data_IF_907301753819
#
_entry.id   IF_907301753819
#
_cell.length_a   1.000
_cell.length_b   1.000
_cell.length_c   1.000
_cell.angle_alpha   90.00
_cell.angle_beta   90.00
_cell.angle_gamma   90.00
#
_symmetry.space_group_name_H-M   'P 1'
#
loop_
_entity.id
_entity.type
_entity.pdbx_description
1 polymer ?
#
# COMPACT_ATOMS: atom_id res chain seq x y z
N UNK A 1 11.90 6.30 -18.44
CA UNK A 1 11.97 6.46 -17.08
C UNK A 1 10.40 5.02 -16.50
N UNK A 2 9.95 4.47 -15.96
CA UNK A 2 8.66 3.72 -15.78
C UNK A 2 8.23 4.62 -15.04
N UNK A 3 7.14 4.14 -15.33
CA UNK A 3 5.78 4.78 -14.39
C UNK A 3 5.85 4.09 -13.11
N UNK A 4 4.98 4.34 -11.97
CA UNK A 4 5.43 3.44 -10.53
C UNK A 4 3.81 2.37 -11.34
N UNK A 5 3.61 1.20 -10.79
CA UNK A 5 2.83 0.22 -10.71
C UNK A 5 1.71 0.35 -9.63
N UNK A 6 0.72 0.06 -10.00
CA UNK A 6 -0.30 0.22 -9.18
C UNK A 6 -1.18 -0.95 -9.19
N UNK A 7 -1.21 -1.79 -8.09
CA UNK A 7 -2.24 -3.24 -8.16
C UNK A 7 -3.63 -2.31 -7.78
N UNK A 8 -4.64 -1.97 -8.17
CA UNK A 8 -6.01 -1.86 -7.85
C UNK A 8 -6.80 -2.86 -7.82
N UNK A 9 -7.58 -2.97 -6.92
CA UNK A 9 -8.70 -4.11 -6.57
C UNK A 9 -9.51 -3.61 -6.19
N UNK A 10 -11.00 -3.72 -7.09
CA UNK A 10 -12.55 -2.87 -7.23
C UNK A 10 -13.08 -3.89 -7.81
N UNK A 11 -14.30 -4.32 -7.83
CA UNK A 11 -15.39 -4.71 -8.33
C UNK A 11 -16.34 -3.90 -9.14
N UNK A 12 -16.82 -3.04 -8.74
CA UNK A 12 -17.31 -2.00 -9.21
C UNK A 12 -16.31 -1.29 -10.25
N UNK A 13 -17.31 -1.90 -11.61
CA UNK A 13 -16.77 -1.30 -12.83
C UNK A 13 -16.39 0.09 -13.28
N UNK A 14 -17.55 1.09 -12.79
CA UNK A 14 -17.65 2.11 -12.88
C UNK A 14 -16.80 2.98 -12.45
N UNK A 15 -16.58 2.86 -10.98
CA UNK A 15 -15.40 3.38 -10.49
C UNK A 15 -14.54 2.98 -10.53
N UNK A 16 -14.16 1.59 -10.92
CA UNK A 16 -12.75 1.18 -11.41
C UNK A 16 -12.18 2.21 -12.42
N UNK A 17 -13.18 2.56 -13.43
CA UNK A 17 -12.68 2.87 -14.88
C UNK A 17 -12.16 4.28 -14.34
N UNK A 18 -13.45 5.14 -13.71
CA UNK A 18 -12.77 6.13 -13.41
C UNK A 18 -11.62 6.59 -12.78
N UNK A 19 -11.27 5.82 -11.49
CA UNK A 19 -10.37 5.87 -10.83
C UNK A 19 -9.13 5.45 -11.92
N UNK A 20 -8.89 4.00 -12.36
CA UNK A 20 -7.91 3.80 -13.06
C UNK A 20 -7.57 4.97 -14.44
N UNK A 21 -8.49 5.96 -14.80
CA UNK A 21 -8.01 6.89 -15.86
C UNK A 21 -7.31 7.80 -15.65
N UNK A 22 -8.25 7.93 -13.94
CA UNK A 22 -7.52 9.68 -13.69
C UNK A 22 -6.09 9.10 -12.92
N UNK A 23 -5.49 8.19 -12.47
CA UNK A 23 -4.29 7.72 -12.10
C UNK A 23 -3.60 7.29 -13.25
N UNK A 24 -3.95 6.98 -14.02
CA UNK A 24 -3.06 6.91 -15.49
C UNK A 24 -2.86 7.93 -16.15
N UNK A 25 -3.47 9.69 -16.05
CA UNK A 25 -3.56 10.76 -16.41
C UNK A 25 -2.43 11.15 -15.26
N UNK A 26 -2.41 10.47 -14.25
CA UNK A 26 -0.80 11.14 -12.87
C UNK A 26 0.18 10.45 -13.18
N UNK A 27 0.40 9.53 -14.74
CA UNK A 27 1.53 9.16 -14.46
C UNK A 27 2.03 7.71 -14.04
N UNK A 28 0.99 7.19 -13.78
CA UNK A 28 0.99 5.64 -12.96
C UNK A 28 0.32 4.89 -13.91
N UNK A 29 1.27 3.30 -14.05
CA UNK A 29 0.84 2.68 -14.84
C UNK A 29 -0.29 1.31 -13.68
N UNK A 30 -1.75 1.66 -13.91
CA UNK A 30 -2.49 0.99 -13.23
C UNK A 30 -3.00 -0.43 -13.83
N UNK A 31 -3.17 -1.93 -12.99
CA UNK A 31 -3.12 -2.87 -12.83
C UNK A 31 -4.87 -3.26 -12.40
N UNK A 32 -5.97 -2.95 -13.30
CA UNK A 32 -7.14 -3.39 -12.84
C UNK A 32 -7.56 -4.78 -12.04
N UNK A 33 -7.87 -5.70 -11.23
CA UNK A 33 -8.37 -6.83 -10.69
C UNK A 33 -9.83 -6.48 -10.22
N UNK A 34 -10.59 -7.73 -10.94
CA UNK A 34 -12.35 -7.40 -10.03
C UNK A 34 -12.39 -8.35 -8.74
N UNK A 35 -11.32 -9.01 -8.47
CA UNK A 35 -11.49 -9.75 -7.65
C UNK A 35 -10.02 -10.24 -6.82
N UNK A 36 -10.02 -10.76 -5.59
CA UNK A 36 -9.12 -11.21 -4.98
C UNK A 36 -8.43 -11.95 -5.24
N UNK A 37 -8.27 -12.96 -5.79
CA UNK A 37 -8.06 -14.14 -6.52
C UNK A 37 -7.15 -13.67 -7.97
N UNK A 38 -7.90 -12.93 -8.40
CA UNK A 38 -7.23 -12.59 -9.76
C UNK A 38 -6.32 -11.68 -9.32
N UNK A 39 -6.03 -10.57 -8.23
CA UNK A 39 -4.61 -9.65 -7.75
C UNK A 39 -4.16 -10.15 -7.60
N UNK A 40 -4.19 -11.50 -6.84
CA UNK A 40 -2.84 -12.09 -6.54
C UNK A 40 -2.15 -13.03 -7.17
N UNK A 41 -2.84 -13.82 -8.34
CA UNK A 41 -2.34 -13.96 -9.74
C UNK A 41 -1.38 -12.67 -10.31
N UNK A 42 -1.99 -11.80 -10.43
CA UNK A 42 -1.48 -10.79 -10.78
C UNK A 42 0.05 -10.04 -9.97
N UNK A 43 0.01 -10.27 -8.62
CA UNK A 43 0.98 -9.90 -7.87
C UNK A 43 1.45 -10.86 -8.25
N UNK A 44 2.17 -12.00 -8.34
CA UNK A 44 2.95 -12.95 -8.49
C UNK A 44 3.76 -13.01 -9.45
N UNK A 45 2.93 -12.25 -10.50
CA UNK A 45 3.96 -11.88 -11.76
C UNK A 45 4.35 -10.84 -12.59
N UNK A 46 3.91 -9.45 -11.13
CA UNK A 46 4.67 -8.18 -11.50
C UNK A 46 5.05 -7.74 -10.45
N UNK A 47 5.98 -6.94 -10.41
CA UNK A 47 6.17 -5.83 -9.24
C UNK A 47 5.75 -4.77 -8.82
N UNK A 48 4.84 -4.83 -7.69
CA UNK A 48 4.06 -3.20 -7.65
C UNK A 48 5.19 -2.15 -6.62
N UNK A 49 4.44 -1.63 -7.47
CA UNK A 49 5.39 -0.15 -6.35
C UNK A 49 4.23 0.16 -4.98
N UNK A 50 2.93 0.03 -4.96
CA UNK A 50 1.65 0.08 -4.24
C UNK A 50 0.74 -0.93 -4.48
N UNK A 51 -0.46 -0.94 -3.55
CA UNK A 51 -1.46 -1.45 -3.69
C UNK A 51 -2.58 -1.07 -3.07
N UNK A 52 -3.96 -0.65 -3.85
CA UNK A 52 -4.98 -0.56 -3.33
C UNK A 52 -6.36 -1.24 -3.62
N UNK A 53 -6.54 -1.87 -2.65
CA UNK A 53 -7.73 -2.73 -2.62
C UNK A 53 -8.90 -2.21 -2.18
N UNK A 54 -10.05 -2.38 -2.47
CA UNK A 54 -11.46 -2.64 -1.53
C UNK A 54 -11.63 -3.67 -0.74
N UNK A 55 -11.89 -3.71 -0.18
CA UNK A 55 -12.51 -4.53 1.10
C UNK A 55 -13.29 -5.53 0.81
N UNK A 56 -14.51 -5.00 0.22
CA UNK A 56 -15.58 -5.71 -0.27
C UNK A 56 -15.42 -6.67 -1.14
N UNK A 57 -15.05 -7.57 -1.29
CA UNK A 57 -14.28 -7.80 -3.16
C UNK A 57 -14.73 -9.50 -2.70
N UNK A 58 -15.22 -9.80 -4.31
CA UNK A 58 -15.76 -11.18 -4.54
C UNK A 58 -14.26 -12.30 -4.43
N UNK A 59 -14.61 -13.60 -4.13
CA UNK A 59 -13.71 -14.48 -3.85
C UNK A 59 -12.86 -14.44 -2.53
N UNK A 60 -11.76 -13.27 -2.55
CA UNK A 60 -11.29 -13.37 -1.53
C UNK A 60 -11.30 -11.66 -1.49
N UNK A 61 -11.59 -11.42 -0.27
CA UNK A 61 -12.02 -10.18 0.05
C UNK A 61 -10.44 -9.41 0.66
N UNK A 62 -10.69 -8.27 0.14
CA UNK A 62 -9.29 -7.12 0.38
C UNK A 62 -8.70 -7.64 2.07
N UNK A 63 -8.84 -8.02 3.03
CA UNK A 63 -8.23 -8.28 4.05
C UNK A 63 -7.53 -9.10 4.05
N UNK A 64 -8.14 -10.34 3.35
CA UNK A 64 -7.19 -11.94 3.22
C UNK A 64 -6.70 -12.23 1.76
N UNK A 65 -6.74 -10.83 1.08
CA UNK A 65 -5.80 -10.02 -0.17
C UNK A 65 -4.50 -9.84 0.76
N UNK A 66 -4.72 -9.12 1.52
CA UNK A 66 -3.29 -8.28 2.13
C UNK A 66 -2.82 -9.12 2.95
N UNK A 67 -3.06 -10.24 3.52
CA UNK A 67 -2.41 -11.07 4.75
C UNK A 67 -1.84 -11.75 3.67
N UNK A 68 -2.18 -12.14 2.47
CA UNK A 68 -1.52 -12.99 1.56
C UNK A 68 -0.28 -12.00 0.89
N UNK A 69 -0.52 -11.35 0.53
CA UNK A 69 0.63 -10.66 -0.27
C UNK A 69 1.95 -9.94 0.53
N UNK A 70 1.56 -9.89 2.37
CA UNK A 70 2.27 -9.65 3.71
C UNK A 70 3.64 -10.58 3.32
N UNK A 71 2.84 -11.87 3.43
CA UNK A 71 3.38 -13.45 3.60
C UNK A 71 4.44 -13.07 2.55
N UNK A 72 4.41 -12.40 1.48
CA UNK A 72 5.42 -12.42 0.51
C UNK A 72 6.40 -10.75 0.65
N UNK A 73 5.57 -9.62 0.55
CA UNK A 73 6.40 -8.24 0.86
C UNK A 73 5.52 -7.91 1.86
N UNK A 74 6.84 -7.44 3.21
CA UNK A 74 6.00 -7.24 3.91
C UNK A 74 6.34 -5.40 3.74
N UNK A 75 6.54 -4.91 2.97
CA UNK A 75 7.17 -3.59 2.85
C UNK A 75 6.18 -2.81 1.85
N UNK A 76 5.66 -3.66 0.75
CA UNK A 76 4.42 -2.63 -0.06
C UNK A 76 3.33 -1.70 0.51
N UNK A 77 3.53 -0.64 -0.07
CA UNK A 77 2.24 0.04 0.62
C UNK A 77 1.02 -0.72 -0.08
N UNK A 78 0.27 -0.77 1.26
CA UNK A 78 -1.36 -0.75 0.82
C UNK A 78 -2.48 -0.13 1.61
N UNK A 79 -2.70 0.32 0.91
CA UNK A 79 -3.98 1.34 1.33
C UNK A 79 -5.35 0.86 0.91
N UNK A 80 -6.30 0.45 1.90
CA UNK A 80 -7.96 -0.14 2.03
C UNK A 80 -8.94 0.76 1.89
N UNK A 81 -9.65 0.53 0.29
CA UNK A 81 -11.08 1.63 0.21
C UNK A 81 -12.10 0.66 0.86
N UNK A 82 -12.80 1.74 1.26
CA UNK A 82 -14.06 0.36 2.08
C UNK A 82 -15.08 1.51 2.45
N UNK A 83 -16.65 1.51 2.10
CA UNK A 83 -17.60 2.08 2.13
C UNK A 83 -18.10 1.69 3.82
N UNK A 84 -17.41 1.07 4.59
CA UNK A 84 -17.84 1.09 6.04
C UNK A 84 -16.86 1.83 6.59
N UNK A 85 -17.42 2.24 7.49
CA UNK A 85 -16.94 3.48 8.70
C UNK A 85 -16.31 2.56 9.89
N UNK A 86 -16.86 1.10 10.08
CA UNK A 86 -16.78 0.60 11.45
C UNK A 86 -15.16 0.41 11.65
N UNK A 87 -15.15 1.00 13.17
CA UNK A 87 -13.62 1.41 13.91
C UNK A 87 -12.99 -0.47 13.72
N UNK A 88 -13.76 -1.09 13.99
CA UNK A 88 -13.38 -2.44 13.97
C UNK A 88 -12.67 -2.60 12.65
N UNK A 89 -13.15 -2.62 11.51
CA UNK A 89 -12.68 -2.65 10.23
C UNK A 89 -11.36 -2.33 10.09
N UNK A 90 -11.55 -0.97 10.08
CA UNK A 90 -10.14 0.42 10.31
C UNK A 90 -9.28 -1.03 11.34
N UNK A 91 -9.15 -0.94 12.51
CA UNK A 91 -8.50 -1.95 13.09
C UNK A 91 -7.76 -3.14 13.00
N UNK A 92 -8.65 -3.89 12.06
CA UNK A 92 -8.14 -5.00 11.01
C UNK A 92 -7.40 -4.72 10.11
N UNK A 93 -7.79 -3.61 9.51
CA UNK A 93 -6.66 -3.24 8.34
C UNK A 93 -5.58 -3.16 8.86
N UNK A 94 -5.32 -2.30 9.76
CA UNK A 94 -4.02 -1.96 10.18
C UNK A 94 -3.41 -2.50 10.69
N UNK A 95 -4.18 -4.26 11.62
CA UNK A 95 -3.02 -5.22 12.14
C UNK A 95 -2.43 -5.60 11.16
N UNK A 96 -3.21 -6.33 10.04
CA UNK A 96 -2.90 -6.62 8.74
C UNK A 96 -1.74 -6.11 8.15
N UNK A 97 -1.36 -4.95 8.45
CA UNK A 97 -0.02 -4.11 7.77
C UNK A 97 -0.59 -3.04 6.86
N UNK A 98 -1.67 -2.39 6.43
CA UNK A 98 -2.25 -1.49 5.54
C UNK A 98 -1.70 -0.40 6.67
N UNK A 99 -1.07 0.35 5.29
CA UNK A 99 -0.85 1.95 5.63
C UNK A 99 -1.84 2.88 5.76
N UNK A 100 -2.91 2.74 5.26
CA UNK A 100 -3.70 3.55 5.05
C UNK A 100 -5.07 2.74 5.16
N UNK A 101 -6.31 4.00 5.36
CA UNK A 101 -7.48 3.28 5.17
C UNK A 101 -8.61 4.30 4.23
N UNK A 102 -8.84 4.32 3.01
CA UNK A 102 -9.52 5.57 2.59
C UNK A 102 -11.20 5.53 2.52
N UNK A 103 -12.28 5.77 3.28
CA UNK A 103 -13.53 5.90 2.39
C UNK A 103 -14.30 6.52 1.99
N UNK A 104 -15.30 5.15 1.45
CA UNK A 104 -15.56 5.71 0.17
C UNK A 104 -17.28 6.46 0.30
N UNK A 105 -17.37 7.79 0.04
CA UNK A 105 -16.72 7.80 -1.49
C UNK A 105 -15.75 8.84 -0.92
N UNK A 106 -14.60 8.84 -1.70
CA UNK A 106 -13.52 9.30 -1.43
C UNK A 106 -13.02 10.26 -2.72
N UNK A 107 -12.61 11.40 -2.02
CA UNK A 107 -11.72 12.22 -3.28
C UNK A 107 -10.50 11.54 -3.67
N UNK A 108 -10.73 12.31 -5.30
CA UNK A 108 -9.53 11.43 -6.23
C UNK A 108 -7.77 12.26 -5.56
N UNK A 109 -8.37 13.41 -5.59
CA UNK A 109 -7.11 14.05 -5.02
C UNK A 109 -6.33 14.36 -3.78
N UNK A 110 -7.44 13.50 -2.88
CA UNK A 110 -7.06 12.89 -1.32
C UNK A 110 -6.23 11.15 -2.19
N UNK A 111 -6.75 10.52 -2.89
CA UNK A 111 -5.76 8.88 -3.10
C UNK A 111 -4.17 9.44 -3.47
N UNK A 112 -4.60 10.43 -4.83
CA UNK A 112 -3.59 11.35 -5.40
C UNK A 112 -2.38 10.94 -4.36
N UNK A 113 -3.16 11.94 -3.83
CA UNK A 113 -1.92 12.21 -2.35
C UNK A 113 -1.23 11.76 -1.28
N UNK A 114 -2.10 10.47 -1.37
CA UNK A 114 -1.78 9.43 -0.61
C UNK A 114 -1.00 8.05 -1.23
N UNK A 115 -1.31 8.25 -2.40
CA UNK A 115 -0.54 7.72 -3.06
C UNK A 115 1.53 8.00 -3.18
N UNK A 116 1.35 9.75 -3.85
CA UNK A 116 2.69 10.27 -3.79
C UNK A 116 3.24 9.88 -2.56
N UNK A 117 2.54 10.41 -1.47
CA UNK A 117 3.62 10.04 0.04
C UNK A 117 3.67 8.61 0.28
N UNK A 118 2.95 7.79 0.39
CA UNK A 118 3.67 6.59 0.29
C UNK A 118 4.61 5.99 -0.69
N UNK A 119 4.53 6.31 -1.56
CA UNK A 119 5.66 5.90 -2.80
C UNK A 119 6.88 6.73 -2.69
N UNK A 120 7.01 7.88 -2.12
CA UNK A 120 8.41 8.71 -1.62
C UNK A 120 8.67 7.64 -0.17
N UNK A 121 8.12 7.44 0.62
CA UNK A 121 8.61 6.90 1.86
C UNK A 121 8.61 5.82 1.45
N UNK A 122 8.49 4.97 0.14
CA UNK A 122 9.38 3.57 -0.17
C UNK A 122 10.21 3.74 -0.78
N UNK A 123 10.36 4.95 -1.73
CA UNK A 123 11.71 4.96 -2.22
C UNK A 123 12.63 5.53 -1.29
N UNK A 124 12.53 6.37 -0.26
CA UNK A 124 13.97 6.63 0.68
C UNK A 124 14.33 5.29 1.58
N UNK A 125 13.19 4.71 1.65
CA UNK A 125 13.35 3.52 2.62
C UNK A 125 14.45 2.30 1.75
N UNK A 126 14.30 1.97 0.50
CA UNK A 126 15.31 1.22 -0.10
C UNK A 126 16.16 1.99 -0.45
N UNK A 127 16.52 3.88 -0.40
CA UNK A 127 17.80 4.11 -0.66
C UNK A 127 18.68 3.90 0.32
N UNK A 128 18.14 4.04 2.22
CA UNK A 128 18.57 3.63 2.91
C UNK A 128 19.13 2.19 3.27
N UNK A 129 18.55 1.41 2.96
CA UNK A 129 18.66 -0.19 2.89
C UNK A 129 19.78 -0.14 1.63
N UNK A 130 20.00 0.00 0.72
CA UNK A 130 20.96 0.02 -0.39
C UNK A 130 22.40 0.44 0.20
N UNK A 131 22.39 1.80 0.79
CA UNK A 131 23.51 2.19 1.27
C UNK A 131 24.42 1.76 1.80
N UNK A 132 25.73 1.20 0.94
CA UNK A 132 26.62 0.10 2.00
C UNK A 132 27.54 0.23 2.78
N UNK A 133 27.54 1.23 3.61
CA UNK A 133 28.06 1.47 4.53
C UNK A 133 27.31 1.56 5.99
N UNK A 134 26.41 1.82 5.38
CA UNK A 134 25.84 2.05 6.44
C UNK A 134 25.83 1.21 7.52
N UNK A 135 26.38 1.43 7.29
CA UNK A 135 25.98 0.98 8.15
C UNK A 135 26.75 0.69 9.48
N UNK A 136 26.80 0.14 8.92
CA UNK A 136 27.97 -0.10 9.79
C UNK A 136 28.32 0.21 10.96
N UNK A 137 28.05 1.27 10.96
CA UNK A 137 28.19 1.66 12.08
C UNK A 137 27.08 2.16 12.82
N UNK A 138 26.51 2.13 12.89
CA UNK A 138 25.58 2.80 13.32
C UNK A 138 24.69 2.47 14.17
N UNK A 139 25.05 2.16 14.77
CA UNK A 139 24.83 1.44 14.93
C UNK A 139 24.35 1.75 16.32
N UNK A 140 23.97 2.25 16.11
CA UNK A 140 23.22 2.23 16.63
C UNK A 140 22.57 2.59 17.12
N UNK A 141 22.02 3.22 17.09
CA UNK A 141 21.45 3.44 17.28
C UNK A 141 20.58 3.50 17.00
N UNK A 142 19.56 3.07 17.11
CA UNK A 142 18.45 2.32 16.37
C UNK A 142 18.37 2.41 17.12
N UNK A 143 18.13 2.36 17.88
CA UNK A 143 17.52 2.25 18.55
C UNK A 143 16.93 2.79 19.09
N UNK A 144 17.64 3.19 18.67
CA UNK A 144 17.22 4.27 18.55
C UNK A 144 16.17 4.52 17.85
N UNK A 145 16.71 4.80 17.82
CA UNK A 145 15.91 4.95 17.39
C UNK A 145 14.75 4.42 17.19
N UNK A 146 14.90 4.42 18.12
CA UNK A 146 14.32 4.05 17.45
C UNK A 146 13.53 4.43 17.83
N UNK A 147 14.31 4.56 18.11
CA UNK A 147 13.62 3.54 18.32
C UNK A 147 13.01 4.48 18.50
N UNK A 148 13.42 5.51 18.49
CA UNK A 148 13.15 5.65 17.93
C UNK A 148 12.57 5.24 18.19
N UNK A 149 12.80 4.96 18.69
CA UNK A 149 12.41 5.08 17.95
C UNK A 149 11.16 4.48 18.60
N UNK A 150 11.68 5.05 18.09
CA UNK A 150 11.34 4.43 17.68
C UNK A 150 10.73 4.26 18.45
N UNK A 151 10.48 4.27 18.47
CA UNK A 151 10.06 4.39 17.71
C UNK A 151 9.37 4.47 18.03
N UNK A 152 9.72 4.93 18.32
CA UNK A 152 9.54 4.57 17.52
C UNK A 152 9.54 4.85 17.57
N UNK A 153 9.62 5.34 17.52
CA UNK A 153 9.33 4.93 17.33
C UNK A 153 9.30 5.15 17.79
N UNK A 154 9.95 5.24 17.66
CA UNK A 154 9.53 4.70 17.50
C UNK A 154 9.44 4.82 17.49
N UNK A 155 9.59 5.09 16.94
CA UNK A 155 9.61 5.30 17.19
C UNK A 155 9.60 5.61 16.55
N UNK A 156 9.78 5.47 17.10
CA UNK A 156 10.28 5.20 16.57
C UNK A 156 9.65 5.72 16.74
N UNK A 157 10.15 5.60 17.07
CA UNK A 157 10.28 5.85 16.65
C UNK A 157 10.35 5.55 16.70
#
# INVERSE_FOLDING_TARGET
MNNPKILYVEDDATLAFLTKDNLEQNQYDVYHCEDGVAALECFNKIDFDICIFDIMLPKKDGFELAEAIRKVDTHIPIIFLSAKTLKEDRIKGLRLGADDYLVKPFSIEELLLKIEIFLKRSQKKEKLESAPYQIGKYTFDTKNYLLWNASEKIKLT
#
